data_IF_377178088972
#
_entry.id   IF_377178088972
#
_cell.length_a   1.000
_cell.length_b   1.000
_cell.length_c   1.000
_cell.angle_alpha   90.00
_cell.angle_beta   90.00
_cell.angle_gamma   90.00
#
_symmetry.space_group_name_H-M   'P 1'
#
loop_
_entity.id
_entity.type
_entity.pdbx_description
1 polymer ?
#
# COMPACT_ATOMS: atom_id res chain seq x y z
N UNK A 1 -28.43 5.06 28.29
CA UNK A 1 -26.66 4.45 28.11
C UNK A 1 -26.70 3.73 26.91
N UNK A 2 -27.44 3.86 26.05
CA UNK A 2 -27.33 3.20 25.12
C UNK A 2 -26.70 3.87 23.30
N UNK A 3 -26.65 4.74 23.44
CA UNK A 3 -26.19 5.27 22.60
C UNK A 3 -24.45 5.91 22.34
N UNK A 4 -23.68 5.30 23.38
CA UNK A 4 -22.58 5.30 23.59
C UNK A 4 -21.22 4.42 22.77
N UNK A 5 -22.16 3.10 22.59
CA UNK A 5 -21.63 1.90 21.96
C UNK A 5 -21.67 2.09 20.45
N UNK A 6 -22.47 2.59 19.58
CA UNK A 6 -22.08 2.82 17.85
C UNK A 6 -21.26 3.40 17.86
N UNK A 7 -20.33 4.56 18.36
CA UNK A 7 -19.49 5.09 17.86
C UNK A 7 -17.91 4.58 17.86
N UNK A 8 -17.75 3.42 18.78
CA UNK A 8 -16.30 2.85 18.61
C UNK A 8 -16.26 2.16 17.55
N UNK A 9 -17.76 1.50 17.00
CA UNK A 9 -18.44 0.44 15.87
C UNK A 9 -18.23 1.50 14.59
N UNK A 10 -18.53 2.10 14.72
CA UNK A 10 -18.94 3.39 13.04
C UNK A 10 -16.96 3.67 13.08
N UNK A 11 -16.42 3.84 14.32
CA UNK A 11 -14.67 4.67 13.97
C UNK A 11 -14.02 2.98 13.46
N UNK A 12 -14.50 2.16 13.89
CA UNK A 12 -13.79 0.70 13.29
C UNK A 12 -14.45 0.24 11.86
N UNK A 13 -15.40 -0.03 11.47
CA UNK A 13 -16.24 0.26 10.18
C UNK A 13 -15.10 1.06 9.18
N UNK A 14 -15.09 2.81 9.65
CA UNK A 14 -14.34 3.87 8.52
C UNK A 14 -12.93 2.92 8.79
N UNK A 15 -12.34 2.90 9.25
CA UNK A 15 -10.51 2.22 9.10
C UNK A 15 -11.10 0.96 8.51
N UNK A 16 -11.50 -0.01 8.49
CA UNK A 16 -11.41 -1.36 7.33
C UNK A 16 -11.91 -0.73 6.11
N UNK A 17 -13.18 0.43 6.61
CA UNK A 17 -12.99 0.53 4.70
C UNK A 17 -11.44 1.40 4.14
N UNK A 18 -11.70 2.36 5.00
CA UNK A 18 -10.19 3.01 4.59
C UNK A 18 -9.37 2.01 4.14
N UNK A 19 -8.65 0.69 4.97
CA UNK A 19 -7.78 -0.23 4.78
C UNK A 19 -8.28 -0.71 3.18
N UNK A 20 -9.38 -1.00 2.90
CA UNK A 20 -9.65 -2.29 1.50
C UNK A 20 -9.90 -1.16 0.54
N UNK A 21 -9.74 0.03 0.07
CA UNK A 21 -9.98 1.13 -1.02
C UNK A 21 -8.02 1.47 -1.05
N UNK A 22 -7.32 0.61 -0.58
CA UNK A 22 -5.77 1.18 -0.48
C UNK A 22 -5.51 0.21 -1.36
N UNK A 23 -5.78 -1.41 -1.42
CA UNK A 23 -5.34 -1.88 -2.39
C UNK A 23 -5.70 -1.73 -3.93
N UNK A 24 -6.85 -1.88 -4.55
CA UNK A 24 -7.31 -1.02 -5.51
C UNK A 24 -5.74 0.12 -6.32
N UNK A 25 -5.70 1.00 -5.30
CA UNK A 25 -4.54 2.17 -5.94
C UNK A 25 -3.49 1.54 -6.45
N UNK A 26 -2.64 0.70 -6.35
CA UNK A 26 -1.62 0.49 -6.45
C UNK A 26 -1.82 -0.72 -7.87
N UNK A 27 -2.72 -1.21 -8.21
CA UNK A 27 -2.87 -1.77 -9.11
C UNK A 27 -3.69 -0.85 -10.75
N UNK A 28 -3.74 0.22 -10.19
CA UNK A 28 -4.35 0.60 -11.26
C UNK A 28 -3.17 1.16 -12.51
N UNK A 29 -3.49 1.36 -13.77
CA UNK A 29 -2.63 1.48 -14.75
C UNK A 29 -2.33 3.21 -14.32
N UNK A 30 -1.17 3.45 -14.34
CA UNK A 30 -0.65 4.90 -14.19
C UNK A 30 -0.44 5.50 -12.45
N UNK A 31 -0.86 5.03 -11.70
CA UNK A 31 -0.59 5.17 -10.35
C UNK A 31 1.00 5.15 -10.34
N UNK A 32 1.51 6.94 -9.79
CA UNK A 32 3.15 7.22 -9.78
C UNK A 32 3.57 6.31 -8.60
N UNK A 33 4.58 5.71 -8.66
CA UNK A 33 5.51 5.19 -7.88
C UNK A 33 5.86 6.21 -6.55
N UNK A 34 5.69 6.07 -5.40
CA UNK A 34 5.64 6.76 -4.17
C UNK A 34 7.24 7.38 -3.96
N UNK A 35 7.20 8.72 -3.57
CA UNK A 35 8.26 9.09 -3.70
C UNK A 35 9.49 8.54 -2.75
N UNK A 36 8.67 8.00 -1.62
CA UNK A 36 9.64 7.06 -0.18
C UNK A 36 9.36 5.51 -0.36
N UNK A 37 9.22 5.64 -1.48
CA UNK A 37 9.57 4.52 -2.36
C UNK A 37 10.91 3.67 -2.16
N UNK A 38 11.55 2.96 -1.36
CA UNK A 38 12.95 2.30 -1.36
C UNK A 38 13.36 1.04 -2.11
N UNK A 39 14.20 1.05 -3.43
CA UNK A 39 14.24 -0.35 -3.84
C UNK A 39 15.74 -0.62 -4.00
N UNK A 40 15.94 -2.10 -3.73
CA UNK A 40 16.75 -2.61 -3.48
C UNK A 40 17.09 -3.65 -4.19
N UNK A 41 18.27 -4.40 -4.89
CA UNK A 41 18.62 -5.66 -5.13
C UNK A 41 18.67 -6.70 -4.17
N UNK A 42 18.49 -7.84 -4.25
CA UNK A 42 18.88 -8.82 -3.44
C UNK A 42 20.43 -9.00 -2.69
N UNK A 43 21.64 -8.57 -3.68
CA UNK A 43 22.57 -8.02 -3.11
C UNK A 43 22.80 -6.64 -2.88
N UNK A 44 21.71 -5.99 -2.54
CA UNK A 44 21.52 -5.01 -1.28
C UNK A 44 22.15 -3.62 -2.23
N UNK A 45 21.80 -3.30 -3.72
CA UNK A 45 22.32 -2.55 -4.61
C UNK A 45 20.71 -1.77 -4.65
N UNK A 46 21.02 -0.43 -4.57
CA UNK A 46 19.93 0.75 -4.89
C UNK A 46 19.51 0.61 -6.44
N UNK A 47 18.38 0.35 -6.62
CA UNK A 47 17.48 0.60 -7.46
C UNK A 47 16.47 1.88 -7.71
N UNK A 48 17.14 2.70 -8.67
CA UNK A 48 16.60 4.20 -8.74
C UNK A 48 15.57 4.14 -9.60
N UNK A 49 14.12 4.81 -9.09
CA UNK A 49 12.86 5.06 -9.02
C UNK A 49 13.26 5.49 -10.57
N UNK A 50 13.60 5.99 -11.23
CA UNK A 50 14.15 6.23 -12.68
C UNK A 50 14.03 4.93 -13.31
N UNK A 51 14.54 3.99 -13.03
CA UNK A 51 14.45 2.71 -13.82
C UNK A 51 13.24 1.85 -13.54
N UNK A 52 12.63 2.19 -12.64
CA UNK A 52 11.14 1.65 -12.62
C UNK A 52 10.36 2.05 -13.64
N UNK A 53 10.47 3.47 -13.58
CA UNK A 53 9.17 4.24 -14.79
C UNK A 53 8.46 3.65 -15.70
N UNK A 54 7.97 3.80 -16.50
CA UNK A 54 7.01 3.45 -18.20
C UNK A 54 7.66 1.50 -17.88
N UNK A 55 7.99 0.86 -17.25
CA UNK A 55 8.09 -0.69 -17.26
C UNK A 55 7.07 -0.94 -16.73
N UNK A 56 6.51 -2.33 -16.93
CA UNK A 56 5.21 -3.37 -16.32
C UNK A 56 6.50 -4.14 -15.22
N UNK A 57 6.01 -3.88 -13.54
CA UNK A 57 6.33 -4.38 -12.39
C UNK A 57 5.73 -5.51 -11.85
N UNK A 58 6.08 -6.44 -10.97
CA UNK A 58 5.29 -7.36 -10.49
C UNK A 58 5.81 -7.06 -8.62
N UNK A 59 4.95 -6.63 -8.18
CA UNK A 59 5.18 -6.83 -6.50
C UNK A 59 4.89 -8.23 -5.93
N UNK A 60 5.81 -8.41 -5.63
CA UNK A 60 5.78 -9.72 -4.25
C UNK A 60 5.80 -9.48 -2.79
N UNK A 61 4.81 -9.54 -2.11
CA UNK A 61 4.89 -9.39 -0.71
C UNK A 61 5.17 -10.42 -0.32
N UNK A 62 6.62 -10.53 0.68
CA UNK A 62 6.95 -11.83 1.18
C UNK A 62 7.12 -11.27 3.13
N UNK A 63 6.57 -12.35 3.97
CA UNK A 63 7.63 -11.79 5.49
C UNK A 63 8.27 -13.33 5.61
N UNK A 64 9.10 -13.01 6.03
CA UNK A 64 10.38 -14.50 7.16
C UNK A 64 9.25 -15.02 7.95
N UNK A 65 9.48 -16.17 7.99
CA UNK A 65 8.65 -16.85 8.94
C UNK A 65 9.62 -16.93 10.48
#
# INVERSE_FOLDING_TARGET
>A
MRRLLCFPLLIALALMQGACDRNDRYDRPGTPVPETLRAETLAGERIDRAALLGRPWVINVWAPG
#
